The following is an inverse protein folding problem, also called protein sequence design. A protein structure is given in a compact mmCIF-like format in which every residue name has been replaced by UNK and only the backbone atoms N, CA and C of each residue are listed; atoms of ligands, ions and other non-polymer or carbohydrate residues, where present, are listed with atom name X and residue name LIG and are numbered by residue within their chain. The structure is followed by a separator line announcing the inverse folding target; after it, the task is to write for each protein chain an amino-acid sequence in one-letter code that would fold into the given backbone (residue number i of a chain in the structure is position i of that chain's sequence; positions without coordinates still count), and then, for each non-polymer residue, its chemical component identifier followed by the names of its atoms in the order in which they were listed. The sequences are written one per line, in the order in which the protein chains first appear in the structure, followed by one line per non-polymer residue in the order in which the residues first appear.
data_IF_819904085805
#
_entry.id   IF_819904085805
#
_cell.length_a   1.000
_cell.length_b   1.000
_cell.length_c   1.000
_cell.angle_alpha   90.00
_cell.angle_beta   90.00
_cell.angle_gamma   90.00
#
_symmetry.space_group_name_H-M   'P 1'
#
loop_
_entity.id
_entity.type
_entity.pdbx_description
1 polymer ?
#
# COMPACT_ATOMS: atom_id res chain seq x y z
N UNK A 1 11.61 0.49 5.32
CA UNK A 1 10.71 -0.69 4.77
C UNK A 1 10.73 -0.74 3.19
N UNK A 2 10.18 -2.04 2.60
CA UNK A 2 10.79 -2.42 1.17
C UNK A 2 9.78 -3.19 0.48
N UNK A 3 9.42 -3.09 -0.67
CA UNK A 3 8.17 -3.47 -1.04
C UNK A 3 8.87 -4.23 -2.73
N UNK A 4 8.61 -5.58 -3.18
CA UNK A 4 8.56 -5.75 -4.44
C UNK A 4 7.83 -5.28 -5.20
N UNK A 5 8.08 -4.69 -6.19
CA UNK A 5 6.69 -3.87 -7.10
C UNK A 5 6.38 -5.20 -8.23
N UNK A 6 7.17 -6.07 -8.12
CA UNK A 6 6.14 -7.43 -8.94
C UNK A 6 5.43 -8.13 -7.85
N UNK A 7 5.56 -8.07 -7.20
CA UNK A 7 5.15 -8.94 -5.94
C UNK A 7 3.38 -8.01 -5.36
N UNK A 8 3.91 -6.45 -5.66
CA UNK A 8 2.57 -5.59 -5.29
C UNK A 8 1.64 -5.57 -6.43
N UNK A 9 2.08 -5.62 -7.73
CA UNK A 9 1.59 -5.42 -9.17
C UNK A 9 0.60 -7.36 -9.07
N UNK A 10 1.20 -8.38 -8.42
CA UNK A 10 0.76 -9.67 -8.40
C UNK A 10 -0.51 -10.00 -7.64
N UNK A 11 0.00 -9.02 -6.53
CA UNK A 11 -1.50 -9.19 -5.31
C UNK A 11 -2.56 -8.04 -6.50
N UNK A 12 -2.18 -6.93 -6.85
CA UNK A 12 -3.35 -6.66 -7.40
C UNK A 12 -3.75 -7.17 -8.36
N UNK A 13 -3.61 -7.79 -9.35
CA UNK A 13 -3.92 -8.68 -10.04
C UNK A 13 -4.95 -10.25 -10.03
N UNK A 14 -4.39 -10.60 -8.58
CA UNK A 14 -5.48 -11.31 -7.71
C UNK A 14 -6.46 -10.94 -6.93
N UNK A 15 -6.47 -9.64 -6.40
CA UNK A 15 -7.37 -8.91 -5.70
C UNK A 15 -8.97 -8.78 -6.80
N UNK A 16 -9.23 -9.04 -7.64
CA UNK A 16 -10.02 -8.59 -8.71
C UNK A 16 -10.80 -7.51 -8.54
N UNK A 17 -9.65 -6.35 -8.60
CA UNK A 17 -10.11 -5.00 -8.18
C UNK A 17 -10.91 -4.41 -7.14
N UNK A 18 -10.52 -5.28 -5.47
CA UNK A 18 -10.74 -4.67 -4.45
C UNK A 18 -9.68 -3.26 -4.18
N UNK A 19 -8.30 -3.33 -5.31
CA UNK A 19 -8.00 -2.05 -4.94
C UNK A 19 -7.27 -1.88 -6.67
N UNK A 20 -6.89 -0.39 -6.67
CA UNK A 20 -6.42 -0.23 -8.02
C UNK A 20 -4.87 0.57 -7.20
N UNK A 21 -3.20 0.38 -8.22
CA UNK A 21 -2.20 1.06 -8.19
C UNK A 21 -2.18 2.18 -8.97
N UNK A 22 -1.06 3.16 -8.54
CA UNK A 22 -0.84 4.08 -9.62
C UNK A 22 0.24 4.60 -9.26
N UNK A 23 1.48 3.78 -9.93
CA UNK A 23 2.55 4.17 -9.72
C UNK A 23 3.15 5.15 -10.89
N UNK A 24 4.24 6.21 -9.72
CA UNK A 24 4.58 7.19 -10.37
C UNK A 24 6.18 7.44 -9.81
N UNK A 25 6.94 8.14 -9.73
CA UNK A 25 8.15 8.42 -9.71
C UNK A 25 8.65 8.36 -8.13
N UNK A 26 8.16 8.86 -7.49
CA UNK A 26 8.03 8.81 -6.28
C UNK A 26 7.00 8.48 -5.44
N UNK A 27 6.14 8.04 -5.28
CA UNK A 27 5.15 7.78 -5.11
C UNK A 27 4.02 6.22 -6.15
N UNK A 28 3.68 5.69 -4.89
CA UNK A 28 2.45 4.63 -5.00
C UNK A 28 1.38 4.78 -4.11
N UNK A 29 0.06 5.03 -5.04
CA UNK A 29 -0.96 5.23 -4.87
C UNK A 29 -1.82 4.08 -4.61
N UNK A 30 -2.46 3.44 -3.96
CA UNK A 30 -3.51 2.98 -3.83
C UNK A 30 -4.36 2.89 -3.07
N UNK A 31 -5.77 2.77 -4.00
CA UNK A 31 -7.26 2.71 -4.03
C UNK A 31 -8.21 1.47 -3.39
N UNK A 32 -8.36 1.75 -2.05
CA UNK A 32 -8.96 0.40 -1.59
C UNK A 32 -10.81 0.46 -2.33
N UNK A 33 -11.01 -0.59 -3.44
CA UNK A 33 -12.19 -0.12 -3.65
C UNK A 33 -13.48 -0.79 -2.90
N UNK A 34 -12.84 -2.24 -2.52
CA UNK A 34 -13.32 -2.57 -1.36
C UNK A 34 -12.81 -3.11 0.37
N UNK A 35 -13.72 -3.27 1.39
CA UNK A 35 -13.29 -4.07 2.39
C UNK A 35 -12.12 -4.88 2.01
N UNK A 36 -10.89 -4.90 2.40
CA UNK A 36 -9.97 -6.03 2.43
C UNK A 36 -10.22 -6.54 3.66
N UNK A 37 -10.64 -7.82 3.69
CA UNK A 37 -10.58 -9.05 5.09
C UNK A 37 -9.59 -9.23 5.66
N UNK A 38 -8.57 -8.99 4.64
CA UNK A 38 -6.66 -9.79 5.22
C UNK A 38 -6.25 -8.79 6.33
N UNK A 39 -6.95 -7.71 6.11
CA UNK A 39 -5.63 -6.57 7.01
C UNK A 39 -5.99 -5.89 8.07
N UNK A 40 -6.95 -6.88 8.68
CA UNK A 40 -7.00 -6.71 10.42
C UNK A 40 -7.26 -5.10 10.93
N UNK A 41 -7.10 -4.64 9.60
CA UNK A 41 -7.54 -2.72 9.71
C UNK A 41 -8.36 -2.49 8.76
N UNK A 42 -9.82 -1.96 9.03
CA UNK A 42 -10.69 -1.65 7.90
C UNK A 42 -10.56 -0.47 6.74
N UNK A 43 -9.86 -0.37 6.43
CA UNK A 43 -9.46 0.58 5.66
C UNK A 43 -10.88 0.75 4.04
N UNK A 44 -12.13 0.41 4.20
CA UNK A 44 -12.32 0.92 3.57
C UNK A 44 -13.33 2.21 3.02
N UNK A 45 -13.28 2.10 1.49
CA UNK A 45 -13.22 3.59 0.82
C UNK A 45 -12.24 4.67 1.23
N UNK A 46 -11.03 3.98 1.65
CA UNK A 46 -9.83 4.70 1.76
C UNK A 46 -8.45 4.80 0.86
N UNK A 47 -8.44 6.07 0.51
CA UNK A 47 -7.22 6.10 -0.21
C UNK A 47 -5.88 6.14 0.42
N UNK A 48 -4.90 5.39 0.36
CA UNK A 48 -3.81 5.04 1.15
C UNK A 48 -2.62 5.43 -0.15
N UNK A 49 -1.95 6.97 0.20
CA UNK A 49 -0.73 7.08 -0.57
C UNK A 49 0.57 6.78 0.32
N UNK A 50 1.44 5.65 -0.50
CA UNK A 50 2.15 5.57 0.13
C UNK A 50 3.59 6.16 -0.45
N UNK A 51 4.29 6.19 0.14
CA UNK A 51 5.17 7.78 -0.52
C UNK A 51 6.33 6.84 -0.52
N UNK A 52 7.83 6.73 -2.14
CA UNK A 52 8.55 5.63 -1.79
C UNK A 52 9.14 5.98 -2.83
N UNK A 53 10.86 5.65 -2.41
CA UNK A 53 11.82 6.11 -3.41
C UNK A 53 11.53 4.67 -3.93
N UNK A 54 11.45 4.74 -5.44
CA UNK A 54 11.64 3.77 -6.62
C UNK A 54 13.26 3.18 -6.59
N UNK A 55 13.16 2.22 -6.52
CA UNK A 55 14.82 1.43 -6.69
C UNK A 55 14.47 0.19 -7.80
N UNK A 56 15.41 -0.17 -8.45
CA UNK A 56 15.41 -1.63 -9.73
C UNK A 56 14.02 -2.02 -9.69
N UNK A 57 14.22 -2.89 -8.42
CA UNK A 57 13.41 -3.82 -8.16
C UNK A 57 12.13 -3.34 -7.18
N UNK A 58 12.71 -2.73 -6.28
CA UNK A 58 11.99 -2.28 -4.90
C UNK A 58 11.59 -1.23 -4.99
N UNK A 59 10.46 -0.94 -3.78
CA UNK A 59 10.26 0.82 -3.54
C UNK A 59 10.07 0.77 -1.98
N UNK A 60 11.32 1.97 -1.70
CA UNK A 60 11.54 1.52 -0.52
C UNK A 60 10.85 3.00 0.11
N UNK A 61 9.75 2.33 1.11
CA UNK A 61 8.47 3.23 1.83
C UNK A 61 9.28 4.11 2.83
N UNK A 62 8.75 5.61 2.87
CA UNK A 62 9.35 6.58 3.89
C UNK A 62 8.06 7.09 4.85
N UNK A 63 7.04 7.37 3.75
CA UNK A 63 5.94 8.00 4.10
C UNK A 63 4.43 7.51 3.77
N UNK A 64 3.69 7.55 4.50
CA UNK A 64 2.17 7.02 4.24
C UNK A 64 1.07 7.82 4.47
N UNK A 65 -0.07 8.09 4.26
CA UNK A 65 -1.05 9.18 4.16
C UNK A 65 -2.32 8.43 3.90
N UNK A 66 -3.59 8.34 4.71
CA UNK A 66 -4.75 7.86 4.58
C UNK A 66 -5.45 8.86 4.08
N UNK A 67 -6.28 8.60 3.20
CA UNK A 67 -7.77 9.58 3.30
C UNK A 67 -9.04 8.85 3.06
N UNK A 68 -10.08 9.63 3.72
CA UNK A 68 -11.19 9.05 3.99
C UNK A 68 -12.16 9.40 3.23
N UNK A 69 -11.54 10.58 2.44
CA UNK A 69 -12.48 11.39 1.72
C UNK A 69 -13.35 12.45 2.20
N UNK A 70 -13.60 13.72 2.45
CA UNK A 70 -13.97 15.13 2.51
C UNK A 70 -12.73 15.55 3.03
N UNK A 71 -11.74 15.70 2.55
CA UNK A 71 -10.47 16.52 3.37
C UNK A 71 -9.99 16.09 4.41
N UNK A 72 -10.53 14.81 5.24
CA UNK A 72 -9.51 14.56 6.33
C UNK A 72 -8.08 12.87 5.87
N UNK A 73 -7.30 14.28 5.39
CA UNK A 73 -6.12 13.20 5.05
C UNK A 73 -5.40 13.07 6.76
N UNK A 74 -4.96 11.68 6.82
CA UNK A 74 -4.46 11.65 7.99
C UNK A 74 -3.12 10.83 7.71
N UNK A 75 -1.57 11.61 8.87
CA UNK A 75 -0.77 10.43 8.68
C UNK A 75 -1.01 9.36 9.17
N UNK A 76 -0.68 7.84 8.23
CA UNK A 76 -0.30 6.79 8.84
C UNK A 76 1.42 6.72 9.41
N UNK A 77 1.64 5.98 10.37
CA UNK A 77 2.39 5.48 10.87
C UNK A 77 2.80 4.19 9.54
N UNK A 78 4.40 3.63 9.20
CA UNK A 78 4.89 2.98 8.48
C UNK A 78 4.55 1.13 9.23
N UNK A 79 3.91 1.52 10.45
CA UNK A 79 3.79 0.35 11.62
C UNK A 79 2.46 -0.12 11.34
N UNK A 80 1.39 0.66 11.07
CA UNK A 80 0.15 0.52 10.44
C UNK A 80 -0.12 -0.40 9.36
N UNK A 81 0.98 -0.08 7.97
CA UNK A 81 0.71 -0.10 7.08
C UNK A 81 1.33 -2.31 6.79
N UNK A 82 2.25 -2.49 7.95
CA UNK A 82 2.81 -3.49 8.46
C UNK A 82 2.07 -4.78 7.48
N UNK A 83 0.58 -5.44 8.65
CA UNK A 83 0.27 -6.32 7.98
C UNK A 83 0.05 -6.70 6.31
N UNK A 84 -0.78 -5.46 6.21
CA UNK A 84 -0.84 -5.37 4.56
C UNK A 84 0.18 -5.85 3.85
N UNK A 85 1.27 -5.77 4.09
CA UNK A 85 2.92 -5.00 3.09
C UNK A 85 3.12 -7.04 3.42
N UNK A 86 3.16 -7.16 5.08
CA UNK A 86 3.21 -8.64 4.36
C UNK A 86 2.32 -9.58 3.67
N UNK A 87 1.00 -9.25 3.81
CA UNK A 87 -0.16 -9.97 2.71
C UNK A 87 0.43 -9.93 1.38
N UNK A 88 1.10 -8.79 0.75
CA UNK A 88 1.53 -8.55 -0.19
C UNK A 88 3.19 -9.30 -0.38
N UNK A 89 4.13 -9.31 0.06
CA UNK A 89 5.13 -9.06 0.01
C UNK A 89 5.63 -10.20 1.94
N UNK A 90 5.82 -11.25 2.11
CA UNK A 90 6.32 -11.75 3.40
C UNK A 90 8.10 -11.02 3.70
N UNK A 91 8.53 -10.76 2.89
CA UNK A 91 10.37 -10.47 2.88
C UNK A 91 10.20 -9.38 2.94
N UNK A 92 9.42 -8.75 2.86
CA UNK A 92 9.53 -6.91 2.58
C UNK A 92 10.37 -6.50 4.25
N UNK A 93 10.27 -7.05 4.78
CA UNK A 93 11.18 -6.56 6.37
C UNK A 93 12.11 -7.20 6.61
N UNK A 94 12.69 -7.96 5.71
CA UNK A 94 13.92 -9.10 6.32
C UNK A 94 15.16 -8.40 6.16
N UNK A 95 15.56 -7.24 6.38
CA UNK A 95 16.50 -6.40 6.28
C UNK A 95 16.30 -4.95 7.29
#
# INVERSE_FOLDING_TARGET
MKIRLSKLNEYASVSRGAYTIVESENQIVIHFNSVLEDVKEHYQSATIRIYARKQKEYAEIYDAEIDYGENRVKKLSLESLYPWLITVDEEAWQL
#
